data_IF_155769555846
#
_entry.id   IF_155769555846
#
_cell.length_a   1.000
_cell.length_b   1.000
_cell.length_c   1.000
_cell.angle_alpha   90.00
_cell.angle_beta   90.00
_cell.angle_gamma   90.00
#
_symmetry.space_group_name_H-M   'P 1'
#
loop_
_entity.id
_entity.type
_entity.pdbx_description
1 polymer ?
#
# COMPACT_ATOMS: atom_id res chain seq x y z
N UNK A 1 -10.71 -12.36 22.92
CA UNK A 1 -10.01 -11.75 22.39
C UNK A 1 -8.38 -12.29 21.88
N UNK A 2 -9.00 -12.06 19.62
CA UNK A 2 -7.99 -12.41 19.23
C UNK A 2 -6.71 -11.64 19.32
N UNK A 3 -5.91 -11.89 19.24
CA UNK A 3 -4.08 -11.11 19.42
C UNK A 3 -3.70 -11.56 18.40
N UNK A 4 -2.30 -10.85 17.75
CA UNK A 4 -1.39 -11.21 16.95
C UNK A 4 -0.59 -10.72 17.38
N UNK A 5 0.94 -11.35 18.47
CA UNK A 5 1.69 -10.89 18.67
C UNK A 5 1.68 -9.69 19.64
N UNK A 6 0.59 -9.76 20.25
CA UNK A 6 0.49 -8.77 21.36
C UNK A 6 -0.06 -7.37 20.77
N UNK A 7 -0.82 -7.54 19.41
CA UNK A 7 -1.30 -6.10 18.50
C UNK A 7 -3.28 -6.70 17.99
N UNK A 8 -4.03 -5.98 18.77
CA UNK A 8 -5.02 -5.91 18.45
C UNK A 8 -5.48 -6.34 17.29
N UNK A 9 -4.53 -6.48 16.22
CA UNK A 9 -5.25 -6.97 14.79
C UNK A 9 -3.75 -7.82 13.85
N UNK A 10 -4.30 -8.53 12.79
CA UNK A 10 -3.86 -9.23 12.31
C UNK A 10 -2.99 -8.85 11.59
N UNK A 11 -1.49 -8.53 11.79
CA UNK A 11 -0.68 -7.51 11.30
C UNK A 11 0.22 -8.30 11.00
N UNK A 12 1.02 -7.68 9.92
CA UNK A 12 1.94 -8.08 8.80
C UNK A 12 3.13 -8.70 9.46
N UNK A 13 3.57 -8.07 10.02
CA UNK A 13 4.77 -8.40 11.38
C UNK A 13 4.13 -10.20 11.91
N UNK A 14 3.42 -10.37 12.35
CA UNK A 14 2.43 -11.44 12.75
C UNK A 14 2.55 -12.15 11.57
N UNK A 15 2.30 -12.35 10.80
CA UNK A 15 2.08 -13.34 9.50
C UNK A 15 3.43 -13.45 8.68
N UNK A 16 4.15 -12.22 8.81
CA UNK A 16 5.29 -13.00 7.75
C UNK A 16 6.62 -13.95 9.46
N UNK A 17 6.43 -13.95 10.71
CA UNK A 17 7.04 -14.46 11.46
C UNK A 17 6.15 -16.17 11.40
N UNK A 18 4.94 -16.17 11.08
CA UNK A 18 4.49 -17.32 10.89
C UNK A 18 4.84 -17.98 9.80
N UNK A 19 4.53 -17.64 8.71
CA UNK A 19 4.83 -17.80 6.95
C UNK A 19 6.64 -18.26 6.95
N UNK A 20 7.81 -17.34 7.76
CA UNK A 20 9.20 -17.30 7.42
C UNK A 20 9.61 -17.82 8.75
N UNK A 21 8.80 -17.93 9.80
CA UNK A 21 9.84 -18.26 11.15
C UNK A 21 10.95 -16.95 12.07
N UNK A 22 10.76 -16.16 11.29
CA UNK A 22 11.39 -14.48 11.78
C UNK A 22 10.85 -13.59 11.17
N UNK A 23 11.61 -12.19 11.58
CA UNK A 23 11.25 -10.82 11.36
C UNK A 23 11.60 -10.41 9.69
N UNK A 24 10.96 -9.86 8.92
CA UNK A 24 11.35 -10.12 7.30
C UNK A 24 10.63 -8.78 7.08
N UNK A 25 11.63 -8.13 6.51
CA UNK A 25 12.07 -6.45 6.38
C UNK A 25 11.21 -5.98 4.78
N UNK A 26 11.40 -5.10 4.51
CA UNK A 26 10.95 -5.05 2.98
C UNK A 26 11.81 -4.04 2.50
N UNK A 27 12.58 -4.00 1.24
CA UNK A 27 13.59 -3.19 1.02
C UNK A 27 12.49 -2.71 -0.72
N UNK A 28 13.03 -1.30 -0.17
CA UNK A 28 11.85 -0.57 -1.47
C UNK A 28 12.70 0.09 -2.38
N UNK A 29 12.25 -0.85 -4.12
CA UNK A 29 12.85 -0.88 -5.49
C UNK A 29 12.25 0.17 -5.79
N UNK A 30 13.14 0.44 -6.85
CA UNK A 30 12.77 1.31 -8.11
C UNK A 30 13.08 0.76 -9.38
N UNK A 31 12.01 0.21 -10.11
CA UNK A 31 12.25 -0.29 -11.12
C UNK A 31 12.46 0.28 -12.49
N UNK A 32 12.50 1.82 -12.40
CA UNK A 32 12.28 2.94 -13.78
C UNK A 32 10.87 2.84 -14.46
N UNK A 33 10.33 2.58 -13.71
CA UNK A 33 8.92 2.62 -14.84
C UNK A 33 8.08 3.95 -14.65
N UNK A 34 7.43 4.21 -15.51
CA UNK A 34 6.46 5.47 -15.49
C UNK A 34 5.10 5.70 -14.64
N UNK A 35 3.96 6.26 -15.04
CA UNK A 35 2.36 6.22 -14.60
C UNK A 35 2.08 6.46 -15.90
N UNK A 36 0.90 5.67 -16.56
CA UNK A 36 -0.19 6.35 -17.65
C UNK A 36 -0.80 7.30 -17.07
N UNK A 37 -0.93 8.05 -15.87
CA UNK A 37 -1.75 9.49 -15.70
C UNK A 37 -0.49 10.33 -15.85
N UNK A 38 1.20 10.44 -15.98
CA UNK A 38 1.62 10.95 -15.90
C UNK A 38 2.53 10.79 -17.50
N UNK A 39 2.82 10.04 -18.23
CA UNK A 39 3.61 10.09 -19.34
C UNK A 39 2.61 10.39 -20.97
N UNK A 40 1.28 11.05 -20.54
CA UNK A 40 0.19 11.69 -21.78
C UNK A 40 -0.27 10.53 -22.15
N UNK A 41 -0.70 9.13 -21.75
CA UNK A 41 -1.54 8.15 -21.90
C UNK A 41 -3.24 7.96 -21.18
N UNK A 42 -3.18 8.68 -20.08
CA UNK A 42 -4.02 9.06 -19.41
C UNK A 42 -4.60 10.28 -19.04
N UNK A 43 -3.56 11.25 -18.57
CA UNK A 43 -2.91 12.47 -18.10
C UNK A 43 -1.04 12.99 -17.67
N UNK A 44 -0.74 13.84 -17.92
CA UNK A 44 0.14 14.13 -17.59
C UNK A 44 1.02 14.34 -16.01
N UNK A 45 -0.20 14.94 -14.94
CA UNK A 45 -0.36 15.53 -13.81
C UNK A 45 -0.29 14.40 -13.07
N UNK A 46 -0.32 13.09 -13.00
CA UNK A 46 -0.76 11.88 -12.11
C UNK A 46 -1.74 12.19 -11.03
N UNK A 47 -2.02 11.35 -10.23
CA UNK A 47 -2.94 11.72 -9.50
C UNK A 47 -2.92 13.18 -8.33
N UNK A 48 -3.57 13.48 -8.30
CA UNK A 48 -3.93 14.81 -7.47
C UNK A 48 -2.59 15.31 -6.09
N UNK A 49 -2.84 13.65 -5.72
CA UNK A 49 -2.18 13.57 -4.44
C UNK A 49 -0.62 12.93 -4.38
N UNK A 50 -0.07 12.93 -5.63
CA UNK A 50 0.94 11.75 -5.94
C UNK A 50 1.95 12.67 -6.29
N UNK A 51 3.28 12.85 -5.40
CA UNK A 51 4.48 13.37 -5.31
C UNK A 51 5.09 12.99 -6.66
N UNK A 52 6.05 13.88 -7.11
CA UNK A 52 6.91 13.83 -8.38
C UNK A 52 7.66 12.32 -8.09
N UNK A 53 8.04 12.15 -7.57
CA UNK A 53 8.67 10.62 -6.92
C UNK A 53 7.50 9.12 -7.01
N UNK A 54 6.08 9.77 -7.45
CA UNK A 54 5.36 8.55 -7.82
C UNK A 54 5.24 7.63 -6.03
N UNK A 55 5.33 8.08 -5.28
CA UNK A 55 4.82 7.46 -3.98
C UNK A 55 6.47 6.07 -4.00
N UNK A 56 7.74 6.59 -4.67
CA UNK A 56 8.94 6.14 -4.56
C UNK A 56 9.91 6.66 -3.84
N UNK A 57 9.13 7.85 -2.83
CA UNK A 57 10.12 8.87 -2.50
C UNK A 57 11.38 8.15 -1.51
N UNK A 58 11.50 6.73 -0.66
CA UNK A 58 12.20 5.94 -0.29
C UNK A 58 12.88 5.28 -1.34
N UNK A 59 12.38 4.98 -2.11
CA UNK A 59 13.28 3.98 -3.03
C UNK A 59 14.59 3.63 -3.17
N UNK A 60 15.52 3.13 -3.61
CA UNK A 60 17.01 3.13 -4.40
C UNK A 60 17.00 4.00 -5.74
N UNK A 61 18.00 3.99 -5.86
CA UNK A 61 17.78 4.70 -7.19
C UNK A 61 17.59 4.15 -8.66
N UNK A 62 16.97 4.28 -9.27
CA UNK A 62 16.92 3.41 -10.36
C UNK A 62 18.06 3.34 -11.69
N UNK A 63 18.81 3.70 -11.16
CA UNK A 63 20.46 3.86 -11.54
C UNK A 63 21.02 2.78 -11.54
N UNK A 64 20.71 2.16 -10.67
CA UNK A 64 21.17 0.80 -10.01
C UNK A 64 20.77 -0.11 -10.60
N UNK A 65 21.57 -1.03 -10.83
CA UNK A 65 20.74 -2.60 -10.94
C UNK A 65 20.13 -3.29 -9.32
N UNK A 66 19.24 -4.08 -9.53
CA UNK A 66 17.90 -4.07 -8.53
C UNK A 66 18.69 -5.37 -7.54
N UNK A 67 20.14 -5.83 -7.58
CA UNK A 67 21.05 -6.78 -6.67
C UNK A 67 21.51 -5.11 -5.97
N UNK A 68 22.22 -4.48 -6.93
CA UNK A 68 22.92 -3.25 -5.78
C UNK A 68 21.60 -2.14 -5.26
N UNK A 69 20.30 -1.68 -5.62
CA UNK A 69 19.44 -1.20 -4.58
C UNK A 69 19.16 -2.42 -3.56
N UNK A 70 18.97 -3.77 -3.91
CA UNK A 70 18.75 -4.91 -2.85
C UNK A 70 19.90 -4.78 -1.78
N UNK A 71 21.09 -4.88 -1.54
CA UNK A 71 22.55 -5.28 -1.07
C UNK A 71 22.43 -3.43 -0.76
N UNK A 72 22.16 -2.85 -1.27
CA UNK A 72 22.68 -1.08 -0.58
C UNK A 72 21.82 -0.88 0.48
N UNK A 73 20.60 -0.88 0.69
CA UNK A 73 19.26 -1.49 1.76
C UNK A 73 19.23 -1.93 2.72
N UNK A 74 19.90 -3.46 2.75
CA UNK A 74 20.49 -4.54 3.27
C UNK A 74 21.31 -3.77 4.42
N UNK A 75 22.32 -3.68 3.97
CA UNK A 75 23.59 -2.64 4.35
C UNK A 75 23.03 -1.74 5.33
N UNK A 76 22.38 -0.87 4.88
CA UNK A 76 21.46 0.01 5.77
C UNK A 76 20.68 -0.66 6.64
N UNK A 77 20.09 -1.38 6.48
CA UNK A 77 19.13 -2.10 7.86
C UNK A 77 19.70 -3.18 8.93
N UNK A 78 20.76 -3.50 8.15
CA UNK A 78 21.24 -4.93 9.09
C UNK A 78 22.48 -4.00 9.95
N UNK A 79 22.81 -2.81 10.20
CA UNK A 79 23.49 -2.15 10.49
C UNK A 79 22.56 -1.95 11.74
N UNK A 80 21.44 -1.84 12.15
CA UNK A 80 20.67 -1.80 13.24
C UNK A 80 20.40 -3.20 13.80
N UNK A 81 20.10 -4.27 13.01
CA UNK A 81 19.53 -5.59 13.90
C UNK A 81 19.92 -6.47 13.23
N UNK A 82 20.10 -7.62 13.34
CA UNK A 82 20.44 -9.24 12.77
C UNK A 82 18.98 -9.26 12.18
N UNK A 83 19.28 -9.31 10.54
CA UNK A 83 18.24 -10.02 9.41
C UNK A 83 18.52 -10.23 8.35
N UNK A 84 18.06 -11.35 8.69
CA UNK A 84 18.25 -12.68 6.69
C UNK A 84 17.84 -12.79 5.83
N UNK A 85 15.91 -11.92 6.33
CA UNK A 85 14.98 -12.20 5.18
C UNK A 85 14.43 -10.83 5.33
N UNK A 86 13.80 -10.73 3.72
CA UNK A 86 13.58 -9.53 2.89
C UNK A 86 12.74 -9.30 2.04
N UNK A 87 11.62 -8.77 1.71
CA UNK A 87 10.60 -8.72 0.55
C UNK A 87 11.44 -7.82 -0.30
N UNK A 88 11.53 -8.04 -1.36
CA UNK A 88 11.91 -6.75 -2.40
C UNK A 88 9.91 -5.94 -2.75
N UNK A 89 10.25 -5.33 -2.83
CA UNK A 89 9.30 -4.28 -2.65
C UNK A 89 9.46 -3.06 -4.08
N UNK A 90 9.10 -3.39 -5.30
CA UNK A 90 8.98 -2.46 -6.13
C UNK A 90 7.61 -1.29 -6.09
N UNK A 91 8.16 -0.04 -5.68
CA UNK A 91 7.25 1.11 -4.75
C UNK A 91 7.15 2.19 -6.11
N UNK A 92 7.64 2.33 -6.40
CA UNK A 92 7.69 3.80 -7.01
C UNK A 92 6.95 3.51 -8.52
N UNK A 93 5.83 4.42 -8.44
CA UNK A 93 5.27 4.75 -9.80
C UNK A 93 4.11 3.39 -10.09
N UNK A 94 4.19 2.68 -11.44
CA UNK A 94 3.31 1.61 -11.72
C UNK A 94 4.06 0.62 -11.95
N UNK A 95 4.39 -0.29 -10.90
CA UNK A 95 5.46 -1.46 -11.51
C UNK A 95 5.26 -2.69 -12.53
N UNK A 96 4.00 -2.61 -13.22
CA UNK A 96 3.67 -3.40 -14.12
C UNK A 96 3.59 -2.34 -15.08
N UNK A 97 3.92 -1.25 -15.41
CA UNK A 97 3.59 -0.47 -16.70
C UNK A 97 5.10 -0.50 -17.28
N UNK A 98 5.52 -1.79 -18.06
CA UNK A 98 6.70 -1.60 -18.55
C UNK A 98 6.36 -2.84 -19.80
N UNK A 99 7.41 -2.58 -20.60
CA UNK A 99 7.18 -4.58 -21.76
C UNK A 99 7.50 -5.09 -20.46
N UNK A 100 6.76 -6.59 -20.78
CA UNK A 100 7.10 -7.67 -19.97
C UNK A 100 8.31 -8.21 -20.15
N UNK A 101 8.99 -8.40 -21.13
CA UNK A 101 10.41 -8.81 -20.94
C UNK A 101 11.28 -8.07 -20.14
N UNK A 102 11.00 -6.49 -20.28
CA UNK A 102 12.03 -5.97 -19.01
C UNK A 102 11.64 -6.39 -17.66
N UNK A 103 9.59 -6.45 -17.08
CA UNK A 103 9.78 -6.75 -15.86
C UNK A 103 10.02 -8.00 -15.61
N UNK A 104 9.90 -8.88 -16.70
CA UNK A 104 10.61 -10.39 -16.49
C UNK A 104 12.64 -10.64 -16.27
N UNK A 105 12.92 -9.48 -17.04
CA UNK A 105 14.45 -8.81 -16.08
C UNK A 105 14.54 -8.90 -14.80
N UNK A 106 13.65 -7.68 -14.54
CA UNK A 106 14.10 -7.01 -13.16
C UNK A 106 13.47 -8.00 -12.03
N UNK A 107 12.37 -8.37 -12.00
CA UNK A 107 11.36 -9.37 -10.64
C UNK A 107 12.45 -10.43 -10.78
N UNK A 108 12.74 -11.09 -11.86
CA UNK A 108 13.66 -12.37 -11.60
C UNK A 108 14.99 -12.15 -10.98
N UNK A 109 16.10 -11.05 -11.14
CA UNK A 109 16.87 -10.73 -10.64
C UNK A 109 16.61 -10.53 -9.15
N UNK A 110 15.64 -9.54 -9.06
CA UNK A 110 15.10 -9.59 -7.27
C UNK A 110 14.83 -10.72 -6.64
N UNK A 111 14.21 -11.53 -7.65
CA UNK A 111 13.68 -13.22 -6.55
C UNK A 111 15.17 -13.70 -6.63
N UNK A 112 16.35 -13.87 -7.53
CA UNK A 112 17.39 -14.77 -7.66
C UNK A 112 17.99 -14.22 -6.21
N UNK A 113 17.95 -13.31 -5.77
CA UNK A 113 18.67 -12.87 -4.44
C UNK A 113 18.58 -13.78 -3.69
N UNK A 114 19.82 -14.17 -2.63
CA UNK A 114 19.18 -15.17 -1.61
C UNK A 114 18.69 -14.61 0.02
N UNK A 115 18.89 -13.36 -0.13
CA UNK A 115 18.37 -13.05 1.41
C UNK A 115 16.54 -12.81 0.62
N UNK A 116 16.03 -12.59 -0.35
CA UNK A 116 14.77 -11.75 -0.78
C UNK A 116 13.66 -13.85 -0.66
N UNK A 117 12.90 -13.41 0.18
CA UNK A 117 11.98 -14.22 -0.07
C UNK A 117 10.60 -14.27 -0.54
N UNK A 118 9.96 -12.91 -0.69
CA UNK A 118 9.09 -12.48 -1.90
C UNK A 118 9.13 -11.29 -2.48
N UNK A 119 8.00 -11.07 -3.37
CA UNK A 119 7.90 -10.45 -4.21
C UNK A 119 6.70 -9.25 -4.03
N UNK A 120 7.00 -8.24 -3.98
CA UNK A 120 5.90 -7.15 -3.83
C UNK A 120 5.86 -6.03 -4.77
N UNK A 121 4.71 -5.84 -5.40
CA UNK A 121 4.51 -5.36 -6.79
C UNK A 121 3.46 -4.29 -6.38
N UNK A 122 3.65 -2.75 -6.60
CA UNK A 122 2.57 -2.14 -6.30
C UNK A 122 2.36 -1.37 -7.92
N UNK A 123 1.14 -1.32 -8.30
CA UNK A 123 0.73 -1.23 -9.49
C UNK A 123 -0.41 -0.50 -9.44
N UNK A 124 -0.86 -0.54 -10.29
CA UNK A 124 -2.86 0.20 -11.16
C UNK A 124 -3.44 -1.07 -11.75
N UNK A 125 -4.55 -1.62 -11.57
CA UNK A 125 -5.59 -2.33 -12.06
C UNK A 125 -5.79 -2.25 -13.52
N UNK A 126 -5.41 -1.58 -14.07
CA UNK A 126 -5.53 -0.79 -15.51
C UNK A 126 -4.20 -0.65 -16.12
N UNK A 127 -3.11 -1.68 -15.61
CA UNK A 127 -1.56 -1.85 -16.19
C UNK A 127 -1.59 -3.82 -15.86
N UNK A 128 -2.33 -4.47 -15.92
CA UNK A 128 -2.06 -6.01 -15.92
C UNK A 128 -2.72 -7.04 -16.83
N UNK A 129 -2.01 -6.56 -18.24
CA UNK A 129 -1.98 -6.97 -19.75
C UNK A 129 -1.93 -8.57 -19.21
N UNK A 130 -2.55 -9.67 -20.34
CA UNK A 130 -2.33 -10.89 -20.01
C UNK A 130 -1.06 -11.57 -19.92
N UNK A 131 -0.33 -10.57 -20.80
CA UNK A 131 1.18 -10.98 -20.73
C UNK A 131 1.81 -11.23 -19.13
N UNK A 132 1.85 -9.95 -18.49
CA UNK A 132 1.83 -9.89 -17.00
C UNK A 132 1.78 -10.26 -16.24
N UNK A 133 0.06 -10.91 -16.80
CA UNK A 133 -0.62 -12.14 -15.61
C UNK A 133 0.37 -13.25 -15.62
N UNK A 134 0.55 -13.89 -16.65
CA UNK A 134 1.44 -15.08 -16.89
C UNK A 134 2.65 -14.81 -16.30
N UNK A 135 3.82 -13.56 -16.42
CA UNK A 135 4.63 -13.91 -15.90
C UNK A 135 4.50 -13.36 -14.25
N UNK A 136 3.99 -12.95 -13.76
CA UNK A 136 3.78 -13.08 -12.17
C UNK A 136 3.08 -14.56 -12.21
N UNK A 137 2.20 -15.13 -12.47
CA UNK A 137 1.80 -16.31 -11.98
C UNK A 137 3.05 -17.56 -11.82
N UNK A 138 3.89 -17.06 -12.97
CA UNK A 138 5.19 -18.14 -13.51
C UNK A 138 6.40 -17.58 -11.91
N UNK A 139 6.61 -16.85 -12.11
CA UNK A 139 6.90 -15.97 -10.89
C UNK A 139 6.88 -16.57 -9.07
N UNK A 140 5.32 -17.02 -9.26
CA UNK A 140 4.87 -17.01 -7.69
C UNK A 140 5.13 -18.58 -7.74
N UNK A 141 5.21 -19.31 -8.65
CA UNK A 141 5.07 -20.54 -8.50
C UNK A 141 6.75 -21.13 -7.97
N UNK A 142 7.82 -19.78 -8.09
CA UNK A 142 9.54 -19.78 -7.22
C UNK A 142 9.31 -19.38 -6.28
N UNK A 143 8.42 -18.26 -5.97
CA UNK A 143 8.76 -17.61 -4.20
C UNK A 143 7.57 -16.85 -4.61
N UNK A 144 6.85 -16.16 -3.59
CA UNK A 144 5.22 -15.88 -3.04
C UNK A 144 5.79 -14.28 -3.87
N UNK A 145 4.75 -13.94 -4.83
CA UNK A 145 4.30 -12.94 -5.08
C UNK A 145 3.45 -11.93 -5.11
N UNK A 146 2.97 -11.05 -4.32
CA UNK A 146 1.81 -10.21 -4.16
C UNK A 146 2.04 -8.99 -4.88
N UNK A 147 0.79 -8.67 -4.97
CA UNK A 147 0.43 -7.77 -6.16
C UNK A 147 -0.52 -6.49 -5.33
N UNK A 148 0.32 -5.46 -4.93
CA UNK A 148 -0.12 -3.96 -3.97
C UNK A 148 -1.11 -3.40 -5.09
N UNK A 149 -2.54 -3.34 -4.74
CA UNK A 149 -3.26 -3.13 -5.93
C UNK A 149 -3.94 -1.57 -5.66
N UNK A 150 -3.63 -0.40 -6.03
CA UNK A 150 -4.53 0.85 -6.28
C UNK A 150 -6.21 0.92 -5.92
N UNK A 151 -7.05 0.68 -5.22
CA UNK A 151 -7.94 1.40 -5.14
C UNK A 151 -8.44 2.80 -4.85
N UNK A 152 -7.88 3.12 -3.38
CA UNK A 152 -8.00 4.57 -2.94
C UNK A 152 -9.53 4.62 -1.94
N UNK A 153 -10.40 4.55 -2.97
CA UNK A 153 -11.84 4.78 -2.41
C UNK A 153 -12.69 3.25 -3.65
N UNK A 154 -14.23 3.17 -3.41
CA UNK A 154 -14.95 3.06 -4.27
C UNK A 154 -16.20 4.25 -4.62
N UNK A 155 -15.97 5.06 -4.07
CA UNK A 155 -16.44 6.30 -4.77
C UNK A 155 -16.30 6.86 -5.74
N UNK A 156 -16.70 7.20 -6.99
CA UNK A 156 -16.80 7.63 -8.33
C UNK A 156 -16.28 9.10 -8.48
N UNK A 157 -16.95 9.95 -7.63
CA UNK A 157 -16.84 10.95 -7.38
C UNK A 157 -15.40 11.56 -6.77
N UNK A 158 -15.49 10.91 -6.07
CA UNK A 158 -13.96 10.72 -5.32
C UNK A 158 -12.68 10.20 -6.10
N UNK A 159 -13.31 8.87 -6.87
CA UNK A 159 -12.08 8.63 -7.82
C UNK A 159 -11.72 9.49 -8.76
N UNK A 160 -13.02 10.49 -9.57
CA UNK A 160 -12.50 11.70 -10.62
C UNK A 160 -12.16 12.55 -9.81
N UNK A 161 -11.97 13.29 -8.54
CA UNK A 161 -10.98 13.97 -8.51
C UNK A 161 -10.09 14.17 -7.72
N UNK A 162 -9.50 12.45 -7.08
CA UNK A 162 -8.39 12.46 -7.03
C UNK A 162 -7.66 11.63 -8.08
N UNK A 163 -8.34 12.08 -9.72
CA UNK A 163 -7.81 11.66 -10.75
C UNK A 163 -7.30 9.95 -11.05
N UNK A 164 -7.83 9.37 -10.28
CA UNK A 164 -7.66 7.94 -10.18
C UNK A 164 -7.24 7.25 -11.65
N UNK A 165 -8.56 7.23 -12.78
CA UNK A 165 -8.34 7.46 -14.11
C UNK A 165 -8.23 5.85 -14.53
N UNK A 166 -9.62 5.19 -13.63
CA UNK A 166 -10.01 4.16 -14.20
C UNK A 166 -11.12 3.77 -13.18
N UNK A 167 -12.29 3.21 -13.89
CA UNK A 167 -13.31 2.67 -13.10
C UNK A 167 -13.22 1.54 -11.84
N UNK A 168 -14.42 1.45 -10.91
CA UNK A 168 -14.26 0.73 -9.92
C UNK A 168 -14.11 -1.23 -10.89
N UNK A 169 -15.23 -1.43 -12.01
CA UNK A 169 -15.10 -2.80 -12.65
C UNK A 169 -13.58 -2.93 -12.96
N UNK A 170 -12.36 -2.22 -13.22
CA UNK A 170 -11.32 -2.20 -14.02
C UNK A 170 -10.44 -2.94 -12.24
N UNK A 171 -10.61 -2.53 -11.08
CA UNK A 171 -10.26 -2.95 -9.99
C UNK A 171 -10.94 -4.33 -9.86
N UNK A 172 -11.99 -4.36 -9.61
CA UNK A 172 -13.07 -5.80 -9.96
C UNK A 172 -12.10 -6.94 -10.73
N UNK A 173 -12.09 -6.36 -12.10
CA UNK A 173 -11.37 -7.37 -13.23
C UNK A 173 -10.07 -7.95 -12.97
N UNK A 174 -9.33 -7.10 -12.26
CA UNK A 174 -7.97 -7.43 -11.56
C UNK A 174 -7.82 -8.34 -10.85
N UNK A 175 -8.29 -7.66 -9.75
CA UNK A 175 -8.40 -8.92 -8.70
C UNK A 175 -8.97 -10.02 -9.01
N UNK A 176 -10.04 -10.20 -9.83
CA UNK A 176 -10.83 -11.47 -10.31
C UNK A 176 -9.28 -12.74 -10.92
N UNK A 177 -8.76 -11.77 -11.94
CA UNK A 177 -7.66 -12.24 -12.35
C UNK A 177 -6.47 -12.43 -11.53
N UNK A 178 -5.86 -11.87 -10.91
CA UNK A 178 -5.04 -12.08 -9.89
C UNK A 178 -5.44 -13.21 -9.18
N UNK A 179 -6.44 -13.64 -8.35
CA UNK A 179 -6.85 -14.28 -7.37
C UNK A 179 -6.90 -15.95 -8.38
N UNK A 180 -7.52 -15.26 -9.65
CA UNK A 180 -7.70 -17.02 -10.34
C UNK A 180 -6.39 -17.69 -10.35
N UNK A 181 -4.64 -17.29 -10.75
CA UNK A 181 -3.65 -17.10 -10.82
C UNK A 181 -2.83 -17.23 -9.19
N UNK A 182 -3.90 -17.26 -7.89
CA UNK A 182 -3.32 -17.33 -6.59
C UNK A 182 -2.46 -16.96 -6.26
N UNK A 183 -2.65 -15.31 -6.95
CA UNK A 183 -1.50 -14.35 -6.61
C UNK A 183 -2.17 -14.00 -5.21
N UNK A 184 -2.04 -13.35 -4.16
CA UNK A 184 -2.05 -12.27 -3.27
C UNK A 184 -2.08 -11.27 -3.39
N UNK A 185 -3.37 -11.04 -3.10
CA UNK A 185 -3.55 -9.26 -3.51
C UNK A 185 -3.50 -8.59 -1.98
N UNK A 186 -3.17 -7.35 -1.91
CA UNK A 186 -2.84 -6.10 -0.79
C UNK A 186 -3.33 -4.93 -1.56
N UNK A 187 -4.97 -4.49 -1.03
CA UNK A 187 -5.60 -3.39 -1.42
C UNK A 187 -4.75 -1.62 -0.79
N UNK A 188 -4.80 -0.65 -1.39
CA UNK A 188 -4.18 0.03 -0.88
C UNK A 188 -5.69 0.80 -1.07
N UNK A 189 -6.32 1.65 0.02
CA UNK A 189 -6.98 2.50 0.48
C UNK A 189 -6.73 4.03 1.10
N UNK A 190 -7.21 5.12 0.82
CA UNK A 190 -6.52 6.39 1.55
C UNK A 190 -7.80 7.04 2.28
N UNK A 191 -7.42 7.09 3.68
CA UNK A 191 -8.45 7.43 4.53
C UNK A 191 -8.23 9.49 4.43
N UNK A 192 -9.20 9.65 4.98
CA UNK A 192 -9.55 10.98 4.81
C UNK A 192 -8.97 12.05 3.39
N UNK A 193 -9.58 11.44 2.25
CA UNK A 193 -10.00 11.83 1.32
C UNK A 193 -11.43 12.99 1.20
N UNK A 194 -10.66 13.81 0.50
CA UNK A 194 -11.83 14.96 0.28
C UNK A 194 -13.29 15.24 -0.27
N UNK A 195 -14.52 14.86 0.48
CA UNK A 195 -15.44 14.64 0.49
C UNK A 195 -15.92 13.11 0.75
N UNK A 196 -14.90 12.64 1.66
CA UNK A 196 -15.15 11.20 2.70
C UNK A 196 -15.69 11.32 3.70
N UNK A 197 -16.70 11.43 4.05
CA UNK A 197 -17.07 11.00 5.58
C UNK A 197 -16.43 9.98 6.09
N UNK A 198 -17.24 9.48 7.24
CA UNK A 198 -16.80 8.15 8.05
C UNK A 198 -17.30 7.10 7.50
N UNK A 199 -18.98 7.62 7.50
CA UNK A 199 -19.69 6.69 6.59
C UNK A 199 -19.47 5.86 5.35
N UNK A 200 -18.45 6.83 4.46
CA UNK A 200 -18.20 6.43 2.96
C UNK A 200 -17.17 5.75 2.99
N UNK A 201 -16.10 5.94 4.07
CA UNK A 201 -15.09 5.57 4.36
C UNK A 201 -15.16 3.65 4.65
N UNK A 202 -16.60 3.62 5.82
CA UNK A 202 -16.71 2.42 6.27
C UNK A 202 -17.16 1.80 5.03
N UNK A 203 -18.57 2.23 4.49
CA UNK A 203 -18.70 1.77 2.47
C UNK A 203 -17.79 1.08 2.05
N UNK A 204 -16.75 1.66 1.74
CA UNK A 204 -15.33 1.05 0.90
C UNK A 204 -15.00 -0.31 1.88
N UNK A 205 -14.87 -0.04 3.13
CA UNK A 205 -14.14 -1.61 4.41
C UNK A 205 -15.31 -2.46 3.66
N UNK A 206 -16.87 -2.10 3.93
CA UNK A 206 -17.60 -2.97 3.98
C UNK A 206 -17.80 -3.63 2.39
N UNK A 207 -17.42 -2.87 1.58
CA UNK A 207 -17.02 -3.45 0.05
C UNK A 207 -16.02 -4.43 -0.08
N UNK A 208 -14.82 -4.00 0.56
CA UNK A 208 -13.49 -5.14 0.55
C UNK A 208 -13.81 -6.29 1.11
N UNK A 209 -14.96 -6.25 2.08
CA UNK A 209 -15.19 -7.34 3.41
C UNK A 209 -15.81 -8.45 2.35
N UNK A 210 -16.13 -7.85 1.45
CA UNK A 210 -17.31 -9.25 0.25
C UNK A 210 -16.23 -9.26 -0.87
N UNK A 211 -14.76 -8.66 -1.16
CA UNK A 211 -13.86 -9.67 -2.16
C UNK A 211 -12.63 -10.04 -1.81
N UNK A 212 -12.22 -11.20 -2.49
CA UNK A 212 -11.43 -12.13 -2.02
C UNK A 212 -9.70 -11.26 -1.65
N UNK A 213 -9.37 -10.72 -1.03
CA UNK A 213 -8.11 -10.18 -0.67
C UNK A 213 -7.64 -10.36 0.59
N UNK A 214 -6.12 -10.20 0.76
CA UNK A 214 -5.67 -10.96 1.46
C UNK A 214 -4.63 -9.95 2.60
N UNK A 215 -4.60 -8.86 2.15
CA UNK A 215 -4.30 -7.75 2.83
C UNK A 215 -4.79 -6.57 2.71
N UNK A 216 -4.86 -5.33 3.47
CA UNK A 216 -4.92 -3.87 3.51
C UNK A 216 -3.84 -3.18 3.73
N UNK A 217 -4.19 -1.88 3.60
CA UNK A 217 -3.35 -0.77 3.97
C UNK A 217 -3.99 0.59 4.18
N UNK A 218 -4.30 0.48 4.71
CA UNK A 218 -5.53 2.15 5.64
C UNK A 218 -4.12 3.00 5.84
N UNK A 219 -3.89 3.79 4.37
CA UNK A 219 -3.26 5.16 4.36
C UNK A 219 -3.96 6.40 5.30
N UNK A 220 -3.04 7.01 5.55
CA UNK A 220 -3.46 8.50 6.03
C UNK A 220 -3.46 9.70 4.19
N UNK A 221 -4.23 10.34 4.00
CA UNK A 221 -4.36 11.16 3.01
C UNK A 221 -2.59 12.11 3.43
N UNK A 222 -2.05 12.38 2.78
CA UNK A 222 -1.04 13.55 3.12
C UNK A 222 -0.96 14.85 1.89
N UNK A 223 -0.79 15.74 2.15
CA UNK A 223 -0.57 17.00 1.42
C UNK A 223 0.99 17.18 1.46
N UNK A 224 1.21 16.44 0.39
CA UNK A 224 2.79 16.80 -0.25
C UNK A 224 2.83 18.59 -1.02
N UNK A 225 4.37 18.82 -1.10
CA UNK A 225 4.57 20.08 -1.69
C UNK A 225 4.81 20.01 -2.98
N UNK A 226 3.91 20.64 -3.78
CA UNK A 226 4.50 20.62 -5.58
C UNK A 226 3.02 19.58 -6.24
N UNK A 227 2.25 19.30 -5.47
CA UNK A 227 1.02 18.59 -5.81
C UNK A 227 -0.19 19.52 -5.79
N UNK A 228 -0.96 19.02 -6.62
CA UNK A 228 -2.22 19.90 -6.84
C UNK A 228 -3.39 19.62 -6.02
N UNK A 229 -3.28 18.93 -5.02
CA UNK A 229 -4.01 18.06 -3.89
C UNK A 229 -3.47 19.79 -3.15
N UNK A 230 -2.27 20.27 -3.02
CA UNK A 230 -1.24 20.88 -1.89
C UNK A 230 -2.42 22.26 -2.04
N UNK A 231 -2.67 22.56 -3.60
CA UNK A 231 -2.95 23.59 -4.06
C UNK A 231 -4.47 24.23 -3.92
N UNK A 232 -5.28 23.04 -3.92
CA UNK A 232 -6.58 23.02 -3.51
C UNK A 232 -6.94 23.35 -1.30
N UNK A 233 -5.72 22.41 -1.05
CA UNK A 233 -5.50 22.13 0.47
C UNK A 233 -5.62 24.19 0.93
N UNK A 234 -4.30 24.64 0.17
CA UNK A 234 -3.90 26.54 0.22
C UNK A 234 -5.13 27.13 0.28
N UNK A 235 -5.96 26.97 -1.01
CA UNK A 235 -7.51 27.79 -1.05
C UNK A 235 -8.31 27.47 -0.25
N UNK A 236 -8.30 26.47 0.45
CA UNK A 236 -8.78 25.65 2.30
C UNK A 236 -10.54 25.21 1.71
N UNK A 237 -10.30 24.63 0.38
CA UNK A 237 -10.79 23.42 -0.61
C UNK A 237 -11.77 22.60 0.44
N UNK A 238 -10.77 21.64 1.29
CA UNK A 238 -10.90 20.90 2.17
C UNK A 238 -9.65 21.19 3.53
N UNK A 239 -10.04 20.18 4.78
CA UNK A 239 -9.20 20.58 5.71
C UNK A 239 -8.47 18.66 6.06
N UNK A 240 -7.45 18.58 6.55
CA UNK A 240 -7.15 17.10 6.66
C UNK A 240 -7.76 16.85 7.93
N UNK A 241 -7.79 15.49 8.48
CA UNK A 241 -8.07 15.03 9.82
C UNK A 241 -7.04 15.32 11.13
N UNK A 242 -7.69 15.75 12.21
CA UNK A 242 -6.71 15.78 13.05
C UNK A 242 -6.33 14.46 13.55
N UNK A 243 -5.46 14.33 14.47
CA UNK A 243 -4.81 13.04 15.06
C UNK A 243 -5.51 12.12 15.72
N UNK A 244 -6.50 12.45 16.32
CA UNK A 244 -7.82 11.82 17.37
C UNK A 244 -8.75 10.92 16.11
N UNK A 245 -9.24 12.02 15.13
CA UNK A 245 -10.27 11.60 14.48
C UNK A 245 -10.02 10.98 13.17
N UNK A 246 -8.36 10.57 13.31
CA UNK A 246 -7.74 9.71 12.39
C UNK A 246 -7.59 8.46 12.90
N UNK A 247 -6.96 8.68 14.46
CA UNK A 247 -7.09 7.32 14.77
C UNK A 247 -8.58 6.69 15.17
N UNK A 248 -9.44 7.17 15.82
CA UNK A 248 -11.02 6.83 15.46
C UNK A 248 -11.22 6.02 14.45
N UNK A 249 -11.13 7.27 13.17
CA UNK A 249 -11.71 6.18 12.22
C UNK A 249 -10.76 4.82 11.66
N UNK A 250 -9.55 4.86 12.26
CA UNK A 250 -8.91 3.80 12.05
C UNK A 250 -9.24 2.64 12.87
N UNK A 251 -9.75 2.86 14.06
CA UNK A 251 -9.90 1.60 14.84
C UNK A 251 -11.28 1.11 14.62
N UNK A 252 -12.17 2.03 14.08
CA UNK A 252 -13.74 2.02 13.12
C UNK A 252 -13.16 0.99 12.21
N UNK A 253 -12.05 1.20 11.13
CA UNK A 253 -12.07 0.72 10.01
C UNK A 253 -11.40 -0.83 10.31
N UNK A 254 -10.89 -1.30 11.58
CA UNK A 254 -10.34 -2.10 12.09
C UNK A 254 -11.48 -2.75 12.48
N UNK A 255 -12.28 -2.78 13.45
CA UNK A 255 -13.52 -3.06 14.08
C UNK A 255 -14.45 -3.82 13.18
N UNK A 256 -14.50 -3.10 11.48
CA UNK A 256 -15.30 -3.35 10.56
C UNK A 256 -14.85 -4.31 9.79
N UNK A 257 -13.47 -4.46 9.93
CA UNK A 257 -12.50 -5.23 8.51
C UNK A 257 -12.58 -6.69 9.32
N UNK A 258 -13.06 -7.79 8.18
CA UNK A 258 -12.64 -9.25 8.43
C UNK A 258 -11.62 -9.45 9.53
N UNK A 259 -11.31 -10.32 10.38
CA UNK A 259 -10.18 -11.00 11.16
C UNK A 259 -8.75 -11.36 9.98
N UNK A 260 -9.18 -12.07 9.08
CA UNK A 260 -8.21 -12.77 7.92
C UNK A 260 -7.41 -11.66 7.28
N UNK A 261 -8.24 -10.86 7.39
CA UNK A 261 -7.61 -9.89 6.56
C UNK A 261 -6.06 -9.45 7.14
N UNK A 262 -5.24 -9.39 6.44
CA UNK A 262 -3.52 -8.81 7.19
C UNK A 262 -3.78 -7.16 6.70
N UNK A 263 -3.32 -6.59 8.22
CA UNK A 263 -3.01 -5.09 7.82
C UNK A 263 -1.49 -4.84 7.80
N UNK A 264 -1.56 -4.79 6.56
CA UNK A 264 -0.13 -3.86 5.97
C UNK A 264 0.71 -3.13 6.73
N UNK A 265 -0.29 -1.54 6.66
CA UNK A 265 -0.51 -0.37 7.17
C UNK A 265 -1.57 0.11 7.74
N UNK A 266 -1.30 0.54 9.02
CA UNK A 266 -2.39 1.42 9.34
C UNK A 266 -2.15 2.94 9.39
N UNK A 267 -1.02 3.46 8.90
CA UNK A 267 -0.42 5.29 8.76
C UNK A 267 0.17 5.20 7.31
N UNK A 268 0.72 6.31 6.82
CA UNK A 268 1.66 6.38 5.81
C UNK A 268 2.93 7.06 6.41
N UNK A 269 3.89 7.27 5.51
CA UNK A 269 5.52 7.52 5.91
C UNK A 269 5.39 8.52 4.35
N UNK A 270 5.04 10.06 5.04
CA UNK A 270 5.61 11.11 3.91
C UNK A 270 6.79 11.84 3.99
N UNK A 271 7.06 12.23 3.06
CA UNK A 271 8.80 12.70 3.29
C UNK A 271 8.72 14.07 4.00
N UNK A 272 9.51 14.35 4.83
CA UNK A 272 9.47 15.51 5.72
C UNK A 272 9.53 16.72 5.34
N UNK A 273 10.27 16.15 4.44
CA UNK A 273 10.52 17.92 3.71
C UNK A 273 9.21 18.73 2.61
N UNK A 274 8.40 17.39 2.73
CA UNK A 274 7.50 18.10 1.27
C UNK A 274 6.31 17.97 1.90
N UNK A 275 6.21 17.22 3.26
CA UNK A 275 5.03 17.07 4.09
C UNK A 275 4.19 18.78 4.31
N UNK A 276 2.97 19.45 3.85
CA UNK A 276 2.37 20.18 4.14
C UNK A 276 1.48 19.94 5.39
N UNK A 277 0.69 18.76 5.42
CA UNK A 277 -0.51 18.52 6.07
C UNK A 277 -0.61 17.21 6.03
N UNK A 278 -1.12 16.17 6.94
CA UNK A 278 -1.12 16.70 8.35
C UNK A 278 0.06 16.87 9.23
N UNK A 279 0.72 17.92 9.61
CA UNK A 279 2.21 17.14 10.61
C UNK A 279 2.25 16.48 11.35
N UNK A 280 1.34 16.02 12.03
CA UNK A 280 1.26 15.36 13.49
C UNK A 280 1.90 13.75 12.70
N UNK A 281 1.25 13.50 11.13
CA UNK A 281 2.28 12.36 10.99
C UNK A 281 3.46 12.03 10.78
N UNK A 282 3.93 12.85 10.63
CA UNK A 282 5.73 12.92 10.57
C UNK A 282 5.95 12.16 12.41
N UNK A 283 4.99 12.04 12.94
CA UNK A 283 5.39 11.58 14.76
C UNK A 283 4.87 10.10 14.44
N UNK A 284 5.28 9.35 13.23
CA UNK A 284 4.50 8.05 13.30
C UNK A 284 4.91 6.83 14.44
N UNK A 285 5.37 6.47 15.35
CA UNK A 285 5.43 6.41 16.72
C UNK A 285 4.33 6.59 17.82
N UNK A 286 4.50 7.97 17.59
CA UNK A 286 3.25 8.36 18.58
C UNK A 286 1.86 7.96 18.11
N UNK A 287 1.97 8.15 16.51
CA UNK A 287 0.24 7.63 15.94
C UNK A 287 0.19 6.44 16.32
N UNK A 288 1.33 5.43 16.22
CA UNK A 288 0.57 4.25 16.63
C UNK A 288 0.85 3.64 18.05
N UNK A 289 1.42 3.85 18.99
CA UNK A 289 1.56 4.46 20.07
C UNK A 289 -0.14 4.52 20.49
N UNK A 290 -0.27 5.77 20.26
CA UNK A 290 -1.64 6.22 20.52
C UNK A 290 -2.95 5.36 20.19
N UNK A 291 -2.92 4.82 19.10
CA UNK A 291 -3.90 3.75 18.21
C UNK A 291 -3.85 2.25 19.21
N UNK A 292 -3.17 2.01 19.88
CA UNK A 292 -2.56 0.56 20.04
C UNK A 292 -3.60 0.85 21.71
N UNK A 293 -3.20 2.03 22.54
CA UNK A 293 -3.21 2.64 24.05
C UNK A 293 -5.18 3.01 24.08
N UNK A 294 -5.69 2.94 23.03
CA UNK A 294 -7.11 3.47 22.66
C UNK A 294 -7.78 2.10 22.19
N UNK A 295 -6.90 1.45 21.35
CA UNK A 295 -7.79 -0.05 21.15
C UNK A 295 -7.76 -0.72 22.43
N UNK A 296 -6.84 -0.87 23.28
CA UNK A 296 -6.79 -1.42 24.70
C UNK A 296 -7.87 -0.66 25.49
N UNK A 297 -7.43 0.04 25.60
CA UNK A 297 -8.84 0.90 26.89
C UNK A 297 -10.27 0.67 26.17
N UNK A 298 -10.75 0.42 25.12
CA UNK A 298 -11.83 0.13 24.30
C UNK A 298 -12.21 -1.04 24.35
N UNK A 299 -11.09 -1.89 24.80
CA UNK A 299 -11.10 -3.52 23.95
C UNK A 299 -11.46 -3.86 22.64
N UNK A 300 -10.84 -2.70 21.88
CA UNK A 300 -11.10 -2.82 20.58
C UNK A 300 -10.32 -3.76 20.01
N UNK A 301 -10.54 -4.54 19.03
CA UNK A 301 -9.70 -5.24 17.95
C UNK A 301 -10.31 -5.71 16.58
N UNK A 302 -9.46 -5.83 15.49
CA UNK A 302 -10.16 -6.55 14.52
C UNK A 302 -11.32 -7.37 14.10
N UNK A 303 -11.92 -6.77 13.49
CA UNK A 303 -13.35 -7.97 13.66
C UNK A 303 -14.34 -7.57 14.59
N UNK A 304 -14.40 -6.58 15.23
CA UNK A 304 -15.18 -7.02 16.72
C UNK A 304 -16.61 -6.45 16.11
N UNK A 305 -17.24 -5.62 15.18
CA UNK A 305 -18.13 -5.40 14.17
C UNK A 305 -18.10 -5.74 13.19
N UNK A 306 -17.29 -6.77 12.53
CA UNK A 306 -17.36 -7.86 11.70
C UNK A 306 -18.43 -8.81 11.71
N UNK A 307 -19.63 -8.10 11.15
CA UNK A 307 -21.15 -9.65 10.73
C UNK A 307 -20.44 -9.90 9.04
N UNK A 308 -20.39 -11.40 9.85
CA UNK A 308 -19.93 -12.38 8.59
C UNK A 308 -21.60 -12.18 7.91
N UNK A 309 -21.75 -11.45 6.76
CA UNK A 309 -22.83 -12.24 5.71
C UNK A 309 -23.07 -13.28 5.06
#
# INVERSE_FOLDING_TARGET
MLRWNDKPYHSLDHMLREQFGEKVYRVALNGGMSCPNRDGKLGTRGCIFCSQGGSGDFAASAALSVTEQIDTQIRSLSRKRPIHKYIAYFQAYTNTYAPVEYLRKIFTEALSHPDIVALSIGTRPDCLGNDIMELLCSLNRAKPVWVELGLQTIHQDTAAYIRRGYELSCFEDALARLRSGNIDVIVHTILGLPGEDRNRILETIDYLNRQDIQGIKLQLLHVLRGTDLAADYEKGLFSTLDRDEYIDLVMDCLEHLRPDIVIHRVTGDGPKDQLIAPLWASRKREVLNLLHHRMKEADSFQGKQYQKL
#
